data_IF_229461449476
#
_entry.id   IF_229461449476
#
_cell.length_a   1.000
_cell.length_b   1.000
_cell.length_c   1.000
_cell.angle_alpha   90.00
_cell.angle_beta   90.00
_cell.angle_gamma   90.00
#
_symmetry.space_group_name_H-M   'P 1'
#
loop_
_entity.id
_entity.type
_entity.pdbx_description
1 polymer ?
#
# COMPACT_ATOMS: atom_id res chain seq x y z
N UNK A 1 -21.70 15.01 -6.34
CA UNK A 1 -19.91 14.09 -5.45
C UNK A 1 -19.64 13.11 -6.56
N UNK A 2 -18.26 12.87 -6.44
CA UNK A 2 -17.55 11.74 -7.09
C UNK A 2 -17.26 10.45 -6.03
N UNK A 3 -17.18 9.55 -6.31
CA UNK A 3 -16.83 8.12 -5.53
C UNK A 3 -15.53 8.62 -5.19
N UNK A 4 -15.16 7.81 -4.04
CA UNK A 4 -13.31 8.08 -3.40
C UNK A 4 -12.89 6.80 -3.52
N UNK A 5 -11.51 6.26 -3.92
CA UNK A 5 -11.00 5.38 -3.54
C UNK A 5 -9.44 5.08 -2.72
N UNK A 6 -9.64 4.60 -1.72
CA UNK A 6 -8.56 4.63 -0.87
C UNK A 6 -8.12 2.87 -0.73
N UNK A 7 -6.99 3.07 -0.21
CA UNK A 7 -6.28 1.94 -0.20
C UNK A 7 -5.48 1.50 1.31
N UNK A 8 -5.20 0.35 1.39
CA UNK A 8 -5.09 0.07 3.16
C UNK A 8 -3.82 -1.35 3.22
N UNK A 9 -2.86 -0.47 3.55
CA UNK A 9 -1.52 -1.38 3.61
C UNK A 9 -1.06 -1.83 4.93
N UNK A 10 -1.21 -2.95 5.04
CA UNK A 10 -1.05 -4.02 6.57
C UNK A 10 0.46 -4.95 6.92
N UNK A 11 1.02 -4.50 5.67
CA UNK A 11 2.69 -4.61 5.16
C UNK A 11 2.42 -6.15 5.87
N UNK A 12 2.13 -7.13 5.60
CA UNK A 12 1.58 -8.46 5.54
C UNK A 12 3.28 -9.25 5.47
N UNK A 13 3.76 -9.97 6.15
CA UNK A 13 5.04 -10.78 6.15
C UNK A 13 5.12 -12.19 5.93
N UNK A 14 4.68 -12.76 4.53
CA UNK A 14 4.61 -14.26 4.31
C UNK A 14 6.05 -14.85 4.59
N UNK A 15 5.92 -15.77 4.66
CA UNK A 15 7.00 -16.55 5.61
C UNK A 15 8.08 -16.70 4.69
N UNK A 16 8.18 -16.60 2.86
CA UNK A 16 8.94 -16.53 2.39
C UNK A 16 9.58 -15.37 1.62
N UNK A 17 9.31 -14.34 1.88
CA UNK A 17 9.33 -13.13 2.07
C UNK A 17 10.46 -12.37 3.13
N UNK A 18 11.47 -11.94 3.17
CA UNK A 18 12.12 -10.93 3.56
C UNK A 18 11.35 -9.55 4.12
N UNK A 19 11.72 -9.22 5.42
CA UNK A 19 10.93 -8.29 5.87
C UNK A 19 11.76 -6.76 4.97
N UNK A 20 12.71 -6.62 4.70
CA UNK A 20 13.21 -5.15 3.36
C UNK A 20 12.29 -5.36 2.40
N UNK A 21 12.24 -6.69 1.66
CA UNK A 21 11.64 -6.44 0.37
C UNK A 21 9.81 -6.37 0.77
N UNK A 22 9.26 -6.58 1.85
CA UNK A 22 7.67 -6.53 2.69
C UNK A 22 7.42 -4.71 2.37
N UNK A 23 8.71 -3.71 2.89
CA UNK A 23 8.66 -2.61 2.78
C UNK A 23 8.86 -2.53 1.54
N UNK A 24 9.48 -2.23 0.86
CA UNK A 24 9.77 -2.25 -0.27
C UNK A 24 8.70 -2.66 -1.11
N UNK A 25 7.83 -3.33 -1.44
CA UNK A 25 7.04 -3.93 -2.04
C UNK A 25 6.00 -3.49 -1.91
N UNK A 26 5.36 -3.16 -0.43
CA UNK A 26 4.56 -2.30 0.11
C UNK A 26 4.54 -0.54 -0.57
N UNK A 27 5.94 -0.19 -0.10
CA UNK A 27 6.18 1.29 -1.19
C UNK A 27 5.69 1.89 -2.28
N UNK A 28 6.46 0.15 -3.06
CA UNK A 28 5.83 0.53 -4.43
C UNK A 28 4.74 0.25 -4.84
N UNK A 29 3.67 -0.22 -3.88
CA UNK A 29 2.14 -0.15 -4.06
C UNK A 29 1.27 1.31 -3.96
N UNK A 30 2.14 1.84 -2.75
CA UNK A 30 1.45 3.28 -2.52
C UNK A 30 2.07 3.67 -3.32
N UNK A 31 2.80 4.32 -4.18
CA UNK A 31 3.50 5.22 -4.91
C UNK A 31 2.47 4.90 -6.30
N UNK A 32 2.21 3.15 -6.67
CA UNK A 32 1.37 2.56 -7.71
C UNK A 32 -0.23 3.74 -7.30
N UNK A 33 -0.78 3.49 -5.99
CA UNK A 33 -2.05 4.28 -5.63
C UNK A 33 -1.86 5.57 -5.91
N UNK A 34 -0.86 6.47 -5.59
CA UNK A 34 -0.90 7.80 -6.33
C UNK A 34 -0.86 8.20 -7.64
N UNK A 35 -0.34 7.05 -8.66
CA UNK A 35 -0.32 7.42 -9.81
C UNK A 35 -1.44 6.61 -10.51
N UNK A 36 -2.21 6.06 -10.02
CA UNK A 36 -3.49 5.64 -10.13
C UNK A 36 -4.88 6.83 -9.97
N UNK A 37 -4.26 7.56 -8.66
CA UNK A 37 -5.41 9.03 -8.59
C UNK A 37 -6.04 8.27 -7.78
N UNK A 38 -5.65 7.11 -6.48
CA UNK A 38 -6.24 7.13 -5.08
C UNK A 38 -6.49 8.17 -4.27
N UNK A 39 -7.60 8.44 -3.87
CA UNK A 39 -7.98 9.41 -2.76
C UNK A 39 -7.39 9.86 -2.10
N UNK A 40 -7.01 8.29 -1.18
CA UNK A 40 -6.03 8.42 0.44
C UNK A 40 -5.43 6.44 0.76
N UNK A 41 -4.41 7.49 1.35
CA UNK A 41 -3.72 5.74 1.75
C UNK A 41 -3.54 6.00 3.08
N UNK A 42 -3.81 3.89 3.70
CA UNK A 42 -4.31 4.26 5.34
C UNK A 42 -2.91 3.09 5.43
N UNK A 43 -1.91 2.89 6.63
CA UNK A 43 -1.43 2.29 7.11
C UNK A 43 -1.75 1.94 9.08
N UNK A 44 -2.08 0.48 9.13
CA UNK A 44 -3.02 0.46 10.51
C UNK A 44 -1.18 0.82 11.28
N UNK A 45 -1.28 0.73 12.51
CA UNK A 45 -0.42 0.67 13.96
C UNK A 45 -0.47 -1.39 13.91
#
# INVERSE_FOLDING_TARGET
MRLRFGTYHTFQHPPWISEPDVFRYEMDRLELAEKMGYDEVWIPE
#
